data_IF_597354861976
#
_entry.id   IF_597354861976
#
_cell.length_a   1.000
_cell.length_b   1.000
_cell.length_c   1.000
_cell.angle_alpha   90.00
_cell.angle_beta   90.00
_cell.angle_gamma   90.00
#
_symmetry.space_group_name_H-M   'P 1'
#
loop_
_entity.id
_entity.type
_entity.pdbx_description
1 polymer ?
#
# COMPACT_ATOMS: atom_id res chain seq x y z
N UNK A 1 16.43 4.43 4.60
CA UNK A 1 15.22 4.95 5.29
C UNK A 1 13.76 5.38 4.76
N UNK A 2 13.14 4.44 4.23
CA UNK A 2 11.86 4.56 3.32
C UNK A 2 11.14 5.22 4.10
N UNK A 3 10.93 6.33 4.66
CA UNK A 3 9.26 7.18 4.95
C UNK A 3 9.59 6.58 6.44
N UNK A 4 10.24 6.60 7.70
CA UNK A 4 10.15 7.22 8.69
C UNK A 4 9.10 8.67 8.62
N UNK A 5 7.78 8.24 8.89
CA UNK A 5 7.32 9.76 9.82
C UNK A 5 8.09 10.03 11.46
N UNK A 6 8.68 9.65 11.69
CA UNK A 6 9.46 9.87 13.10
C UNK A 6 9.77 11.21 13.28
N UNK A 7 8.91 11.62 13.74
CA UNK A 7 8.44 13.65 13.92
C UNK A 7 7.46 13.81 14.20
N UNK A 8 6.20 13.03 13.01
CA UNK A 8 5.16 13.58 12.82
C UNK A 8 4.25 13.20 14.01
N UNK A 9 3.32 13.58 14.51
CA UNK A 9 2.43 12.64 15.76
C UNK A 9 1.49 12.46 14.66
N UNK A 10 1.23 10.70 14.89
CA UNK A 10 -0.23 10.50 13.99
C UNK A 10 -1.53 10.85 14.24
N UNK A 11 -1.39 11.61 15.65
CA UNK A 11 -2.82 11.99 15.73
C UNK A 11 -3.35 13.79 15.07
N UNK A 12 -1.89 14.27 14.77
CA UNK A 12 -1.87 15.27 13.72
C UNK A 12 -2.27 15.60 12.09
N UNK A 13 -2.12 14.03 11.69
CA UNK A 13 -2.12 13.41 10.52
C UNK A 13 -3.69 13.56 10.40
N UNK A 14 -4.22 14.45 9.13
CA UNK A 14 -5.80 14.45 8.93
C UNK A 14 -5.55 13.99 7.27
N UNK A 15 -6.97 13.34 7.07
CA UNK A 15 -7.25 12.48 5.74
C UNK A 15 -8.63 13.24 5.43
N UNK A 16 -8.59 14.20 4.29
CA UNK A 16 -9.32 14.43 3.12
C UNK A 16 -10.39 13.52 2.73
N UNK A 17 -11.74 13.46 3.93
CA UNK A 17 -13.14 12.28 3.04
C UNK A 17 -12.68 12.12 1.88
N UNK A 18 -12.79 13.07 0.73
CA UNK A 18 -12.54 13.12 -0.60
C UNK A 18 -11.56 11.76 -1.19
N UNK A 19 -10.10 12.16 -0.63
CA UNK A 19 -9.44 10.76 -0.96
C UNK A 19 -9.35 9.67 0.00
N UNK A 20 -10.81 9.27 1.05
CA UNK A 20 -10.94 8.37 1.92
C UNK A 20 -11.86 7.59 1.00
N UNK A 21 -13.00 8.47 0.58
CA UNK A 21 -13.87 7.64 -0.66
C UNK A 21 -13.43 7.30 -1.96
N UNK A 22 -11.83 8.21 -2.38
CA UNK A 22 -11.43 7.38 -3.63
C UNK A 22 -10.87 5.89 -3.45
N UNK A 23 -10.23 6.29 -2.42
CA UNK A 23 -9.39 5.06 -2.18
C UNK A 23 -10.52 3.82 -1.38
N UNK A 24 -11.69 3.70 -0.70
CA UNK A 24 -12.36 2.79 -0.85
C UNK A 24 -13.46 2.34 -1.87
N UNK A 25 -13.48 3.27 -3.28
CA UNK A 25 -13.92 2.42 -4.52
C UNK A 25 -12.86 2.10 -5.46
N UNK A 26 -11.79 2.59 -5.19
CA UNK A 26 -10.53 1.63 -5.69
C UNK A 26 -10.17 -0.08 -5.06
N UNK A 27 -10.61 0.10 -3.97
CA UNK A 27 -10.53 -1.56 -3.49
C UNK A 27 -10.93 -2.44 -4.21
N UNK A 28 -11.88 -2.59 -4.77
CA UNK A 28 -13.02 -3.34 -5.32
C UNK A 28 -12.85 -4.04 -6.60
N UNK A 29 -12.13 -3.38 -7.61
CA UNK A 29 -11.63 -3.92 -8.93
C UNK A 29 -11.27 -5.10 -8.53
N UNK A 30 -11.53 -5.89 -9.71
CA UNK A 30 -11.02 -7.52 -9.51
C UNK A 30 -10.53 -7.80 -11.49
N UNK A 31 -9.57 -9.01 -11.51
CA UNK A 31 -9.40 -9.26 -12.83
C UNK A 31 -10.25 -10.10 -13.20
N UNK A 32 -10.89 -9.98 -14.18
CA UNK A 32 -12.42 -10.18 -14.41
C UNK A 32 -11.41 -12.10 -15.52
N UNK A 33 -11.70 -13.11 -16.29
CA UNK A 33 -11.33 -14.00 -17.31
C UNK A 33 -11.05 -13.49 -18.48
N UNK A 34 -11.46 -12.54 -19.04
CA UNK A 34 -10.92 -11.89 -20.36
C UNK A 34 -9.51 -11.25 -19.49
N UNK A 35 -9.60 -10.16 -18.48
CA UNK A 35 -8.34 -9.52 -18.33
C UNK A 35 -7.08 -10.76 -17.91
N UNK A 36 -7.77 -11.86 -17.51
CA UNK A 36 -6.22 -12.75 -17.30
C UNK A 36 -6.10 -13.02 -18.59
N UNK A 37 -6.61 -13.23 -19.89
CA UNK A 37 -6.25 -14.18 -20.46
C UNK A 37 -5.48 -13.17 -21.56
N UNK A 38 -5.87 -11.78 -21.70
CA UNK A 38 -5.17 -10.86 -22.16
C UNK A 38 -3.10 -10.50 -21.64
N UNK A 39 -3.40 -10.57 -20.28
CA UNK A 39 -2.02 -10.87 -19.84
C UNK A 39 -1.64 -12.10 -20.04
N UNK A 40 -2.17 -12.96 -20.34
CA UNK A 40 -1.56 -14.43 -20.80
C UNK A 40 -0.88 -14.26 -22.05
N UNK A 41 -1.42 -13.52 -22.63
CA UNK A 41 -1.50 -13.53 -24.24
C UNK A 41 -0.21 -12.69 -24.79
N UNK A 42 0.08 -11.70 -23.80
CA UNK A 42 1.36 -11.10 -24.08
C UNK A 42 2.61 -11.29 -22.41
N UNK A 43 2.26 -11.93 -22.21
CA UNK A 43 3.24 -12.22 -20.92
C UNK A 43 4.07 -13.61 -21.15
N UNK A 44 5.36 -13.21 -21.20
CA UNK A 44 6.48 -14.26 -21.43
C UNK A 44 6.45 -15.29 -20.13
N UNK A 45 6.10 -14.98 -18.87
CA UNK A 45 5.71 -15.84 -17.85
C UNK A 45 5.52 -17.20 -17.90
N UNK A 46 5.44 -17.75 -16.56
CA UNK A 46 4.45 -19.23 -16.64
C UNK A 46 2.94 -18.76 -16.52
N UNK A 47 2.17 -18.96 -17.78
CA UNK A 47 0.82 -18.98 -17.65
C UNK A 47 -0.16 -19.76 -16.30
N UNK A 48 0.55 -20.57 -16.01
CA UNK A 48 -0.27 -20.66 -14.78
C UNK A 48 -0.32 -20.51 -13.76
N UNK A 49 0.59 -19.43 -13.52
CA UNK A 49 0.74 -18.56 -12.05
C UNK A 49 -0.26 -17.50 -12.33
N UNK A 50 -0.35 -16.95 -13.32
CA UNK A 50 -1.43 -15.86 -14.09
C UNK A 50 -3.12 -16.24 -13.63
N UNK A 51 -2.96 -17.39 -13.59
CA UNK A 51 -4.84 -18.35 -13.12
C UNK A 51 -4.60 -17.49 -11.42
N UNK A 52 -4.07 -17.93 -10.58
CA UNK A 52 -3.65 -17.36 -9.66
C UNK A 52 -4.72 -16.27 -8.91
N UNK A 53 -4.28 -15.09 -10.37
CA UNK A 53 -4.88 -13.84 -10.20
C UNK A 53 -6.74 -13.71 -10.76
N UNK A 54 -6.91 -14.77 -10.91
CA UNK A 54 -8.57 -15.29 -11.24
C UNK A 54 -9.09 -14.30 -9.85
N UNK A 55 -10.48 -13.71 -10.08
CA UNK A 55 -11.04 -13.16 -9.17
C UNK A 55 -10.23 -12.33 -8.03
N UNK A 56 -9.05 -11.92 -8.62
CA UNK A 56 -8.44 -11.00 -7.36
C UNK A 56 -8.24 -10.08 -7.44
N UNK A 57 -8.21 -8.77 -6.82
CA UNK A 57 -7.74 -7.26 -6.65
C UNK A 57 -6.78 -6.94 -8.05
N UNK A 58 -7.20 -6.17 -9.14
CA UNK A 58 -6.50 -5.11 -10.29
C UNK A 58 -5.00 -4.41 -9.34
N UNK A 59 -4.59 -4.16 -10.02
CA UNK A 59 -3.00 -3.76 -9.50
C UNK A 59 -3.47 -2.30 -8.13
N UNK A 60 -4.28 -1.51 -9.06
CA UNK A 60 -5.13 -0.19 -8.74
C UNK A 60 -5.57 -0.64 -7.08
N UNK A 61 -6.46 -1.62 -7.19
CA UNK A 61 -7.12 -2.00 -5.84
C UNK A 61 -6.11 -3.14 -4.75
N UNK A 62 -5.06 -3.70 -5.48
CA UNK A 62 -4.33 -4.28 -4.25
C UNK A 62 -3.56 -2.81 -3.28
N UNK A 63 -3.03 -2.04 -4.58
CA UNK A 63 -2.03 -0.96 -3.79
C UNK A 63 -3.62 -0.17 -2.71
N UNK A 64 -3.79 -0.01 -3.18
CA UNK A 64 -5.73 0.91 -2.07
C UNK A 64 -5.94 -0.19 -1.13
N UNK A 65 -6.16 -1.52 -1.39
CA UNK A 65 -6.48 -2.41 -0.08
C UNK A 65 -5.64 -2.52 1.18
N UNK A 66 -4.31 -2.56 0.68
CA UNK A 66 -2.66 -3.23 1.20
C UNK A 66 -2.16 -2.14 2.04
N UNK A 67 -1.79 -1.58 0.77
CA UNK A 67 -1.22 0.04 1.22
C UNK A 67 -1.92 1.16 1.74
N UNK A 68 -2.83 1.58 0.89
CA UNK A 68 -2.95 2.87 1.55
C UNK A 68 -4.13 2.18 2.52
N UNK A 69 -5.22 1.44 2.68
CA UNK A 69 -5.74 1.73 3.90
C UNK A 69 -4.65 0.84 5.39
N UNK A 70 -3.69 0.46 5.15
CA UNK A 70 -2.36 0.53 6.33
C UNK A 70 -2.00 1.61 6.74
N UNK A 71 -1.70 2.29 5.84
CA UNK A 71 -0.92 3.34 6.51
C UNK A 71 -2.12 4.41 7.12
N UNK A 72 -3.42 4.48 6.42
CA UNK A 72 -4.37 4.89 6.85
C UNK A 72 -4.58 5.24 8.11
N UNK A 73 -5.22 3.76 8.77
CA UNK A 73 -4.68 2.90 9.85
C UNK A 73 -3.54 3.15 11.24
N UNK A 74 -2.61 3.73 10.50
CA UNK A 74 -1.81 4.58 11.43
C UNK A 74 -1.97 5.71 12.03
N UNK A 75 -3.01 6.61 11.20
CA UNK A 75 -2.71 7.90 11.21
C UNK A 75 -3.95 8.45 12.44
N UNK A 76 -3.96 8.03 12.68
CA UNK A 76 -5.34 8.06 14.40
C UNK A 76 -6.47 8.51 13.96
N UNK A 77 -7.17 8.65 12.62
CA UNK A 77 -8.50 9.01 11.75
C UNK A 77 -8.83 10.03 12.26
N UNK A 78 -8.00 10.75 12.08
CA UNK A 78 -8.49 12.36 11.58
C UNK A 78 -9.38 12.52 10.07
N UNK A 79 -10.51 12.90 9.93
CA UNK A 79 -11.15 13.29 9.33
C UNK A 79 -11.47 14.38 8.78
N UNK A 80 -10.72 15.13 7.63
CA UNK A 80 -11.28 16.57 7.07
C UNK A 80 -12.22 16.57 6.15
N UNK A 81 -13.37 17.35 6.78
CA UNK A 81 -14.92 17.11 5.84
C UNK A 81 -14.90 17.94 4.70
N UNK A 82 -15.39 17.71 3.60
CA UNK A 82 -15.56 18.41 2.31
C UNK A 82 -16.36 19.36 2.05
N UNK A 83 -15.92 20.33 1.91
CA UNK A 83 -16.69 21.58 0.74
C UNK A 83 -17.99 21.12 -0.10
N UNK A 84 -17.58 20.19 -0.69
CA UNK A 84 -18.39 19.73 -2.07
C UNK A 84 -18.44 17.62 -1.96
N UNK A 85 -19.24 17.29 -2.60
CA UNK A 85 -19.21 15.59 -2.88
C UNK A 85 -18.15 15.96 -3.88
N UNK A 86 -17.65 14.52 -3.79
CA UNK A 86 -16.64 13.90 -4.88
C UNK A 86 -17.39 14.11 -5.97
N UNK A 87 -16.62 14.06 -7.19
CA UNK A 87 -17.07 13.95 -8.29
C UNK A 87 -16.15 12.91 -9.41
N UNK A 88 -16.50 12.53 -10.67
CA UNK A 88 -15.60 11.65 -11.71
C UNK A 88 -14.37 12.58 -12.24
N UNK A 89 -14.25 13.73 -11.85
CA UNK A 89 -13.67 14.90 -12.08
C UNK A 89 -12.40 14.76 -11.51
N UNK A 90 -10.90 14.05 -11.77
CA UNK A 90 -9.50 14.81 -10.82
C UNK A 90 -9.50 15.82 -11.15
N UNK A 91 -9.34 16.69 -11.67
CA UNK A 91 -8.54 18.19 -11.32
C UNK A 91 -9.75 18.72 -10.63
N UNK A 92 -11.36 18.70 -10.77
CA UNK A 92 -11.81 19.05 -9.97
C UNK A 92 -11.79 18.63 -7.97
N UNK A 93 -11.52 17.01 -8.08
CA UNK A 93 -11.80 16.56 -7.01
C UNK A 93 -10.20 17.22 -6.01
N UNK A 94 -9.42 17.14 -6.75
CA UNK A 94 -8.21 17.91 -6.18
C UNK A 94 -8.64 19.59 -5.88
N UNK A 95 -8.82 20.36 -6.51
CA UNK A 95 -9.13 21.60 -6.04
C UNK A 95 -10.39 21.70 -5.04
N UNK A 96 -10.89 20.36 -5.05
CA UNK A 96 -12.02 20.33 -3.76
C UNK A 96 -11.04 19.94 -2.60
N UNK A 97 -10.19 19.03 -2.39
CA UNK A 97 -9.05 19.03 -1.47
C UNK A 97 -8.75 19.48 -0.99
N UNK A 98 -7.94 21.09 -1.67
CA UNK A 98 -7.63 22.36 -1.10
C UNK A 98 -8.48 23.28 -0.74
N UNK A 99 -9.58 23.21 -1.09
CA UNK A 99 -10.51 24.14 -0.57
C UNK A 99 -10.92 23.54 0.83
N UNK A 100 -10.98 22.04 0.85
CA UNK A 100 -11.44 21.90 1.61
C UNK A 100 -10.51 21.98 3.39
N UNK A 101 -9.17 21.87 3.20
CA UNK A 101 -8.43 22.44 4.13
C UNK A 101 -8.32 23.76 4.55
N UNK A 102 -8.44 24.89 3.62
CA UNK A 102 -8.56 26.19 3.63
C UNK A 102 -9.96 26.40 4.47
N UNK A 103 -10.60 25.71 4.04
CA UNK A 103 -11.89 25.71 5.35
C UNK A 103 -11.90 25.33 6.41
N UNK A 104 -11.01 24.25 6.45
CA UNK A 104 -10.68 23.63 7.84
C UNK A 104 -9.87 24.83 8.89
N UNK A 105 -8.74 25.08 8.11
CA UNK A 105 -7.76 26.03 9.06
C UNK A 105 -8.58 26.95 9.48
N UNK A 106 -9.49 27.91 8.82
CA UNK A 106 -10.43 29.14 9.19
C UNK A 106 -11.09 29.00 10.56
N UNK A 107 -11.72 27.42 10.14
CA UNK A 107 -12.73 26.92 11.21
C UNK A 107 -12.09 26.40 12.37
N UNK A 108 -10.75 25.90 12.88
CA UNK A 108 -10.26 25.31 13.92
C UNK A 108 -9.11 25.67 13.97
N UNK A 109 -9.07 27.07 13.78
CA UNK A 109 -7.39 27.81 14.20
C UNK A 109 -6.49 27.42 14.15
N UNK A 110 -5.81 26.42 12.94
CA UNK A 110 -4.92 25.68 12.82
C UNK A 110 -4.54 25.78 11.24
N UNK A 111 -3.70 25.19 11.47
CA UNK A 111 -2.16 25.31 9.58
C UNK A 111 -1.66 24.16 9.67
N UNK A 112 -2.50 23.63 8.32
CA UNK A 112 -2.51 22.75 7.11
C UNK A 112 -1.55 23.07 6.93
N UNK A 113 -0.79 21.65 6.60
CA UNK A 113 0.49 21.62 5.32
C UNK A 113 -0.21 19.90 4.61
N UNK A 114 -0.35 20.24 3.18
CA UNK A 114 -0.50 19.27 2.14
C UNK A 114 0.53 18.30 1.95
N UNK A 115 0.64 17.31 1.75
CA UNK A 115 2.15 16.42 1.97
C UNK A 115 1.38 15.82 0.33
N UNK A 116 2.19 16.34 -0.69
CA UNK A 116 1.77 15.42 -1.76
C UNK A 116 3.10 15.09 -2.65
N UNK A 117 3.43 13.61 -3.65
CA UNK A 117 4.29 13.35 -4.67
C UNK A 117 4.04 13.84 -6.08
N UNK A 118 2.39 14.35 -5.90
CA UNK A 118 1.95 15.10 -7.37
C UNK A 118 1.84 16.40 -7.52
N UNK A 119 2.90 16.85 -8.83
CA UNK A 119 3.02 18.18 -9.30
C UNK A 119 2.04 18.84 -9.69
N UNK A 120 0.62 18.12 -10.10
CA UNK A 120 -0.03 19.18 -10.62
C UNK A 120 -1.17 19.32 -8.88
N UNK A 121 -1.08 18.46 -7.96
CA UNK A 121 -1.82 18.86 -6.88
C UNK A 121 -0.74 20.09 -5.97
N UNK A 122 0.60 19.77 -6.38
CA UNK A 122 1.69 21.00 -5.68
C UNK A 122 0.66 22.36 -6.71
N UNK A 123 0.80 22.45 -7.86
CA UNK A 123 0.41 23.38 -8.18
C UNK A 123 -0.66 24.11 -7.99
N UNK A 124 -1.91 23.48 -8.13
CA UNK A 124 -3.04 23.89 -7.44
C UNK A 124 -2.80 24.42 -5.76
N UNK A 125 -2.03 24.05 -5.12
CA UNK A 125 -1.87 24.28 -3.89
C UNK A 125 -1.39 25.98 -3.79
N UNK A 126 -0.27 26.36 -4.62
CA UNK A 126 0.32 27.02 -5.03
C UNK A 126 -1.21 28.32 -5.26
N UNK A 127 -1.66 28.34 -6.25
CA UNK A 127 -2.55 29.04 -7.08
C UNK A 127 -3.32 29.66 -5.44
N UNK A 128 -3.73 28.54 -4.90
CA UNK A 128 -4.73 28.49 -4.32
C UNK A 128 -4.69 29.07 -2.69
N UNK A 129 -3.26 29.43 -2.28
CA UNK A 129 -2.31 29.77 -1.02
C UNK A 129 -2.30 28.40 0.20
N UNK A 130 -2.36 27.41 -0.41
CA UNK A 130 -2.39 26.38 0.76
C UNK A 130 -0.96 25.90 1.00
N UNK A 131 -0.34 25.52 1.96
CA UNK A 131 0.65 25.58 2.17
C UNK A 131 0.90 24.00 2.23
N UNK A 132 2.31 23.46 1.28
CA UNK A 132 2.35 22.20 0.80
C UNK A 132 3.76 21.89 1.05
N UNK A 133 4.06 20.37 0.94
CA UNK A 133 4.94 19.88 1.33
C UNK A 133 5.02 18.60 -0.10
N UNK A 134 6.12 18.96 -0.64
CA UNK A 134 6.28 18.66 -2.45
C UNK A 134 7.10 17.41 -2.20
N UNK A 135 6.82 16.23 -1.89
CA UNK A 135 7.94 15.19 -1.92
C UNK A 135 8.93 14.71 -3.15
N UNK A 136 9.80 14.93 -3.37
CA UNK A 136 10.81 14.29 -4.38
C UNK A 136 11.50 13.58 -4.26
N UNK A 137 11.32 12.71 -5.36
CA UNK A 137 12.36 11.34 -5.43
C UNK A 137 13.62 11.73 -4.93
N UNK A 138 14.52 11.05 -3.46
CA UNK A 138 15.84 11.58 -3.58
C UNK A 138 16.52 11.17 -4.65
N UNK A 139 17.41 12.41 -5.20
CA UNK A 139 18.47 12.29 -6.27
C UNK A 139 19.40 11.28 -6.15
N UNK A 140 19.86 11.68 -4.63
CA UNK A 140 20.88 10.21 -4.36
C UNK A 140 20.67 9.62 -2.56
N UNK A 141 20.44 7.99 -3.68
CA UNK A 141 20.54 7.46 -2.27
C UNK A 141 21.56 6.36 -2.30
N UNK A 142 22.11 5.95 -0.88
CA UNK A 142 23.07 4.77 -0.88
C UNK A 142 22.59 4.00 0.12
N UNK A 143 22.05 2.88 -0.29
CA UNK A 143 21.51 1.94 0.80
C UNK A 143 22.16 0.58 0.30
N UNK A 144 23.00 0.50 1.03
CA UNK A 144 23.85 -0.77 0.95
C UNK A 144 23.56 -1.77 2.16
N UNK A 145 22.87 -1.44 2.98
CA UNK A 145 22.31 -1.99 4.05
C UNK A 145 20.77 -1.82 4.47
N UNK A 146 19.99 -3.07 4.76
CA UNK A 146 18.91 -2.83 5.13
C UNK A 146 18.77 -3.90 6.53
N UNK A 147 17.67 -3.57 7.19
CA UNK A 147 17.32 -4.78 8.46
C UNK A 147 16.27 -5.67 7.92
N UNK A 148 16.15 -6.69 8.14
CA UNK A 148 15.46 -7.96 7.91
C UNK A 148 14.04 -7.25 7.64
N UNK A 149 13.57 -6.14 8.64
CA UNK A 149 11.83 -5.68 8.66
C UNK A 149 11.54 -4.98 7.70
N UNK A 150 12.84 -4.15 7.15
CA UNK A 150 12.72 -3.16 6.00
C UNK A 150 12.73 -4.50 4.48
N UNK A 151 13.69 -5.04 4.81
CA UNK A 151 14.15 -6.21 3.65
C UNK A 151 12.45 -6.97 3.35
N UNK A 152 11.51 -7.37 4.51
CA UNK A 152 10.41 -7.94 4.49
C UNK A 152 9.27 -6.95 4.20
N UNK A 153 9.33 -5.65 4.48
CA UNK A 153 8.41 -4.71 4.11
C UNK A 153 8.94 -4.28 2.46
N UNK A 154 9.81 -4.15 1.70
CA UNK A 154 10.14 -4.00 0.30
C UNK A 154 9.70 -5.29 -0.27
N UNK A 155 9.64 -6.78 -0.05
CA UNK A 155 9.29 -7.68 -0.45
C UNK A 155 7.84 -7.44 -0.80
N UNK A 156 7.14 -7.29 0.74
CA UNK A 156 5.51 -6.91 0.73
C UNK A 156 5.37 -6.30 -0.56
N UNK A 157 5.85 -4.76 -0.34
CA UNK A 157 5.52 -3.54 -1.42
C UNK A 157 5.49 -3.93 -2.82
N UNK A 158 6.05 -5.00 -3.01
CA UNK A 158 6.49 -5.24 -3.94
C UNK A 158 5.71 -6.12 -4.74
N UNK A 159 5.57 -7.16 -3.52
CA UNK A 159 4.28 -8.31 -4.11
C UNK A 159 2.90 -7.46 -4.31
N UNK A 160 2.40 -6.70 -3.37
CA UNK A 160 1.43 -6.10 -3.86
C UNK A 160 1.50 -5.12 -4.97
N UNK A 161 2.26 -4.57 -5.19
CA UNK A 161 2.54 -3.60 -6.31
C UNK A 161 2.44 -4.57 -7.88
N UNK A 162 2.80 -5.98 -7.92
CA UNK A 162 3.31 -6.30 -9.23
C UNK A 162 1.98 -7.61 -9.24
N UNK A 163 1.48 -7.97 -8.21
CA UNK A 163 0.60 -9.19 -7.66
C UNK A 163 2.04 -10.73 -7.81
N UNK A 164 2.28 -10.71 -7.81
CA UNK A 164 3.59 -11.85 -7.92
C UNK A 164 4.79 -11.20 -8.01
N UNK A 165 5.72 -11.56 -7.09
CA UNK A 165 7.19 -11.64 -7.21
C UNK A 165 7.59 -13.20 -7.12
N UNK A 166 8.65 -13.28 -7.74
CA UNK A 166 9.40 -14.39 -7.47
C UNK A 166 11.05 -13.86 -6.96
N UNK A 167 11.14 -14.63 -5.74
CA UNK A 167 12.42 -14.59 -5.35
C UNK A 167 13.25 -15.87 -5.02
N UNK A 168 14.22 -16.39 -5.77
CA UNK A 168 14.97 -17.53 -5.74
C UNK A 168 14.39 -18.57 -6.37
N UNK A 169 13.63 -19.71 -5.68
CA UNK A 169 13.04 -20.73 -5.81
C UNK A 169 11.47 -20.59 -5.30
N UNK A 170 11.02 -19.29 -4.99
CA UNK A 170 10.02 -19.05 -4.34
C UNK A 170 9.16 -18.21 -4.57
N UNK A 171 8.04 -18.21 -4.95
CA UNK A 171 6.71 -17.34 -5.68
C UNK A 171 5.93 -16.66 -4.62
N UNK A 172 5.71 -15.46 -4.25
CA UNK A 172 5.31 -14.79 -3.14
C UNK A 172 4.48 -13.85 -4.01
N UNK A 173 2.92 -14.44 -3.49
CA UNK A 173 1.39 -13.76 -3.83
C UNK A 173 1.44 -12.24 -3.43
N UNK A 174 1.08 -11.21 -3.94
CA UNK A 174 0.31 -10.09 -3.31
C UNK A 174 -1.01 -9.59 -2.87
N UNK A 175 -1.40 -11.29 -3.07
CA UNK A 175 -3.01 -11.11 -2.70
C UNK A 175 -3.42 -12.50 -2.29
N UNK A 176 -4.20 -12.88 -1.28
CA UNK A 176 -4.50 -13.97 -0.50
C UNK A 176 -5.83 -14.30 -0.57
N UNK A 177 -6.20 -15.26 -0.35
CA UNK A 177 -7.29 -16.26 -0.98
C UNK A 177 -8.34 -16.47 0.24
N UNK A 178 -7.89 -15.94 1.70
CA UNK A 178 -8.17 -15.84 2.86
C UNK A 178 -9.83 -15.02 2.90
N UNK A 179 -10.80 -15.81 3.54
CA UNK A 179 -12.16 -14.79 4.16
C UNK A 179 -11.44 -14.15 5.45
N UNK A 180 -11.42 -13.32 5.61
CA UNK A 180 -11.15 -12.39 6.91
C UNK A 180 -10.67 -11.26 6.55
N UNK A 181 -11.36 -10.26 7.42
CA UNK A 181 -11.24 -8.38 7.23
C UNK A 181 -9.50 -8.44 8.46
N UNK A 182 -8.96 -9.40 8.57
CA UNK A 182 -7.65 -9.22 10.05
C UNK A 182 -6.69 -9.94 9.69
N UNK A 183 -6.49 -10.29 8.27
CA UNK A 183 -5.47 -10.86 7.94
C UNK A 183 -4.00 -10.27 6.77
N UNK A 184 -4.22 -8.93 6.39
CA UNK A 184 -3.40 -8.28 5.40
C UNK A 184 -1.89 -8.83 5.60
N UNK A 185 -1.29 -9.17 6.26
CA UNK A 185 0.14 -9.47 6.51
C UNK A 185 0.48 -10.93 6.29
N UNK A 186 -0.76 -11.82 6.03
CA UNK A 186 -0.19 -13.03 5.48
C UNK A 186 -0.22 -13.13 4.23
N UNK A 187 0.86 -13.50 3.42
CA UNK A 187 1.28 -13.77 2.16
C UNK A 187 1.20 -15.06 2.31
N UNK A 188 0.48 -15.85 0.33
CA UNK A 188 0.58 -16.65 -0.10
C UNK A 188 2.05 -16.92 -0.67
N UNK A 189 2.58 -17.83 -0.24
CA UNK A 189 3.92 -18.22 -0.55
C UNK A 189 3.70 -19.49 -1.31
N UNK A 190 4.62 -19.99 -2.48
CA UNK A 190 4.23 -21.19 -3.74
C UNK A 190 5.91 -21.32 -3.79
N UNK A 191 6.58 -22.57 -2.90
CA UNK A 191 7.71 -23.05 -2.75
C UNK A 191 7.78 -24.11 -4.58
N UNK A 192 8.75 -23.62 -5.24
CA UNK A 192 9.40 -24.45 -6.47
C UNK A 192 10.16 -25.64 -6.54
N UNK A 193 10.52 -25.68 -5.18
CA UNK A 193 11.60 -27.02 -4.68
C UNK A 193 11.25 -27.56 -3.66
N UNK A 194 10.72 -28.65 -4.07
CA UNK A 194 10.54 -29.32 -2.83
C UNK A 194 11.10 -29.59 -1.82
N UNK A 195 12.32 -29.94 -1.95
CA UNK A 195 13.73 -30.54 -1.24
C UNK A 195 13.90 -29.12 -0.27
N UNK A 196 14.07 -28.07 -1.28
CA UNK A 196 14.08 -26.62 -0.13
C UNK A 196 12.44 -26.41 0.84
N UNK A 197 11.37 -27.01 0.11
CA UNK A 197 9.97 -26.79 0.75
C UNK A 197 10.40 -27.73 2.01
N UNK A 198 10.55 -29.07 1.83
CA UNK A 198 10.51 -30.05 2.84
C UNK A 198 11.64 -29.83 3.97
N UNK A 199 12.74 -29.06 4.07
CA UNK A 199 13.50 -28.36 4.97
C UNK A 199 13.23 -26.90 5.70
N UNK A 200 12.24 -26.54 4.79
CA UNK A 200 11.70 -25.32 5.51
C UNK A 200 10.34 -25.60 6.90
N UNK A 201 9.49 -26.17 6.01
CA UNK A 201 8.44 -27.42 7.01
C UNK A 201 9.76 -27.90 8.42
N UNK A 202 10.85 -28.52 8.37
CA UNK A 202 11.37 -29.44 9.25
C UNK A 202 11.95 -28.05 10.17
N UNK A 203 12.80 -26.83 9.71
CA UNK A 203 12.90 -26.02 10.51
C UNK A 203 11.86 -25.16 11.68
N UNK A 204 11.26 -24.66 10.39
CA UNK A 204 9.92 -24.30 11.39
C UNK A 204 8.90 -24.96 12.43
N UNK A 205 9.10 -26.49 11.91
CA UNK A 205 8.40 -27.41 13.05
C UNK A 205 9.83 -26.66 14.44
N UNK A 206 10.72 -27.11 14.15
CA UNK A 206 11.64 -26.48 15.40
C UNK A 206 11.41 -25.47 15.59
N UNK A 207 11.48 -24.21 15.67
CA UNK A 207 11.45 -23.30 15.81
C UNK A 207 10.18 -23.00 16.34
N UNK A 208 9.23 -23.54 16.42
CA UNK A 208 8.02 -23.16 16.84
C UNK A 208 7.92 -24.35 17.96
N UNK A 209 8.61 -25.53 17.99
CA UNK A 209 8.60 -26.38 19.58
C UNK A 209 9.86 -25.39 20.05
N UNK A 210 10.85 -24.52 20.36
CA UNK A 210 11.56 -23.98 20.45
C UNK A 210 11.29 -22.85 21.31
N UNK A 211 10.26 -22.18 20.41
CA UNK A 211 9.55 -20.90 21.12
C UNK A 211 8.64 -21.14 22.30
N UNK A 212 8.15 -22.70 22.32
CA UNK A 212 7.15 -22.87 23.27
C UNK A 212 7.60 -23.42 24.44
N UNK A 213 8.81 -23.64 24.31
CA UNK A 213 9.96 -24.22 25.62
C UNK A 213 9.68 -23.04 26.46
N UNK A 214 9.38 -21.87 26.25
CA UNK A 214 9.84 -20.33 27.34
C UNK A 214 11.51 -20.58 28.05
N UNK A 215 11.98 -20.66 27.32
CA UNK A 215 13.70 -20.82 27.69
C UNK A 215 13.64 -19.32 27.59
N UNK A 216 14.42 -18.28 28.83
CA UNK A 216 15.03 -17.57 28.94
C UNK A 216 15.84 -17.32 28.16
N UNK A 217 16.00 -16.06 27.49
CA UNK A 217 17.20 -15.31 26.84
C UNK A 217 18.47 -14.94 27.55
#
# INVERSE_FOLDING_TARGET
MFSSLEGINPENVGIVNTVKYETGVSMNYKYSGPDIRGIKDSASCQPRLLNELSNRRKKKSRKAAYLAKREYKKFGGMEIPVVKESTNDKEKNDRTIVKSLSKYERKNDVRTVLLTADTQMADICEMESVDRFYSKYPEDYSLNECSYHEFLKLVFDLSVTFGLVKLNSVVIFGEFGGKGPDEPDKMKLKVLNEKLFKKFEKHSKICRELSELNIEK
#
